data_IF_332874132819
#
_entry.id   IF_332874132819
#
_cell.length_a   1.000
_cell.length_b   1.000
_cell.length_c   1.000
_cell.angle_alpha   90.00
_cell.angle_beta   90.00
_cell.angle_gamma   90.00
#
_symmetry.space_group_name_H-M   'P 1'
#
loop_
_entity.id
_entity.type
_entity.pdbx_description
1 polymer ?
#
# COMPACT_ATOMS: atom_id res chain seq x y z
N UNK A 1 -8.01 14.41 16.68
CA UNK A 1 -7.15 14.74 14.88
C UNK A 1 -6.90 13.26 14.56
N UNK A 2 -6.76 12.92 13.68
CA UNK A 2 -6.23 11.17 13.28
C UNK A 2 -4.54 11.13 13.38
N UNK A 3 -3.79 10.23 13.92
CA UNK A 3 -2.75 10.07 13.76
C UNK A 3 -2.73 9.60 12.19
N UNK A 4 -1.22 11.19 11.74
CA UNK A 4 -0.75 10.68 10.59
C UNK A 4 0.57 10.32 10.60
N UNK A 5 0.50 9.20 9.77
CA UNK A 5 2.18 8.20 10.17
C UNK A 5 2.52 8.38 8.63
N UNK A 6 4.26 9.07 8.34
CA UNK A 6 4.80 9.09 7.31
C UNK A 6 5.43 7.51 7.21
N UNK A 7 5.39 7.07 5.79
CA UNK A 7 6.18 5.75 5.04
C UNK A 7 7.10 6.42 4.49
N UNK A 8 7.90 6.30 4.30
CA UNK A 8 9.02 6.39 3.03
C UNK A 8 9.53 4.81 1.81
N UNK A 9 9.36 5.36 0.59
CA UNK A 9 9.11 4.74 -0.36
C UNK A 9 10.22 4.98 -1.12
N UNK A 10 11.02 3.89 -1.55
CA UNK A 10 12.01 4.32 -2.77
C UNK A 10 12.44 5.58 -2.88
N UNK A 11 12.16 6.68 -1.34
CA UNK A 11 13.35 7.82 -1.38
C UNK A 11 11.90 9.21 -1.23
N UNK A 12 10.74 8.59 -1.78
CA UNK A 12 8.99 9.14 -1.70
C UNK A 12 8.51 8.82 -0.30
N UNK A 13 8.18 10.17 0.27
CA UNK A 13 7.51 9.98 1.68
C UNK A 13 5.83 10.35 1.44
N UNK A 14 5.18 9.50 1.71
CA UNK A 14 3.96 8.92 1.48
C UNK A 14 3.00 9.07 3.29
N UNK A 15 2.54 10.21 2.60
CA UNK A 15 1.56 10.57 4.32
C UNK A 15 0.64 9.99 4.55
N UNK A 16 -0.12 8.66 5.24
CA UNK A 16 -0.86 7.66 5.55
C UNK A 16 -2.00 8.84 6.44
N UNK A 17 -2.79 9.12 6.32
CA UNK A 17 -4.09 9.28 7.29
C UNK A 17 -4.79 8.06 7.97
N UNK A 18 -4.06 7.59 9.12
CA UNK A 18 -5.04 6.36 9.74
C UNK A 18 -6.53 6.50 10.78
N UNK A 19 -7.60 6.46 10.28
CA UNK A 19 -8.76 6.86 10.93
C UNK A 19 -8.60 5.89 11.87
N UNK A 20 -8.44 6.34 13.09
CA UNK A 20 -8.43 5.97 14.57
C UNK A 20 -9.24 4.43 14.93
N UNK A 21 -10.38 3.85 13.59
CA UNK A 21 -11.26 2.86 14.22
C UNK A 21 -11.74 2.00 12.88
N UNK A 22 -10.91 2.23 11.82
CA UNK A 22 -10.93 1.81 10.50
C UNK A 22 -9.82 0.89 9.99
N UNK A 23 -9.74 -0.11 9.43
CA UNK A 23 -8.54 -1.18 9.46
C UNK A 23 -8.65 -0.54 7.84
N UNK A 24 -7.49 0.10 7.90
CA UNK A 24 -7.24 0.44 6.59
C UNK A 24 -6.21 -0.79 5.76
N UNK A 25 -7.12 -1.35 4.97
CA UNK A 25 -6.58 -2.43 4.40
C UNK A 25 -5.97 -1.47 3.03
N UNK A 26 -4.99 -2.03 2.21
CA UNK A 26 -3.99 -1.98 1.18
C UNK A 26 -4.16 -3.27 0.26
N UNK A 27 -4.99 -2.91 -0.84
CA UNK A 27 -5.07 -3.81 -1.73
C UNK A 27 -4.12 -4.71 -2.60
N UNK A 28 -3.48 -5.31 -2.08
CA UNK A 28 -2.18 -6.43 -2.73
C UNK A 28 -1.94 -6.19 -4.20
N UNK A 29 -3.32 -7.18 -4.82
CA UNK A 29 -3.69 -6.96 -6.01
C UNK A 29 -3.79 -6.48 -6.89
N UNK A 30 -3.69 -4.93 -6.57
CA UNK A 30 -4.37 -3.76 -7.20
C UNK A 30 -2.86 -3.27 -7.31
N UNK A 31 -2.37 -3.09 -6.32
CA UNK A 31 -0.15 -3.23 -6.44
C UNK A 31 0.40 -3.55 -7.37
N UNK A 32 0.25 -5.31 -7.24
CA UNK A 32 0.76 -6.27 -8.16
C UNK A 32 0.54 -5.92 -9.39
N UNK A 33 -0.47 -5.45 -9.77
CA UNK A 33 -1.21 -5.28 -11.13
C UNK A 33 -0.83 -3.80 -12.00
N UNK A 34 -0.48 -2.88 -10.79
CA UNK A 34 -0.37 -1.69 -11.45
C UNK A 34 1.44 -1.83 -11.45
N UNK A 35 2.30 -2.97 -10.71
CA UNK A 35 3.94 -3.09 -11.72
C UNK A 35 3.36 -4.36 -12.46
N UNK A 36 2.96 -5.14 -12.28
CA UNK A 36 2.64 -6.17 -13.43
C UNK A 36 1.23 -6.57 -13.99
N UNK A 37 0.65 -6.06 -14.64
CA UNK A 37 -0.42 -6.45 -15.16
C UNK A 37 -0.93 -8.13 -16.31
N UNK A 38 0.73 -9.05 -16.38
CA UNK A 38 0.66 -9.80 -17.52
C UNK A 38 1.36 -10.84 -16.00
N UNK A 39 2.00 -10.43 -14.88
CA UNK A 39 2.25 -11.61 -13.84
C UNK A 39 2.34 -11.21 -11.97
N UNK A 40 0.84 -10.61 -12.36
CA UNK A 40 0.53 -10.38 -11.01
C UNK A 40 0.52 -11.78 -9.61
N UNK A 41 0.61 -12.87 -10.37
CA UNK A 41 0.70 -13.71 -9.40
C UNK A 41 2.66 -14.04 -9.09
N UNK A 42 3.04 -13.79 -9.74
CA UNK A 42 4.52 -13.64 -9.71
C UNK A 42 5.01 -12.90 -8.74
N UNK A 43 4.24 -11.93 -8.63
CA UNK A 43 4.61 -10.89 -7.80
C UNK A 43 3.85 -11.16 -6.05
N UNK A 44 3.04 -11.86 -6.12
CA UNK A 44 2.17 -12.51 -4.96
C UNK A 44 2.64 -14.06 -5.05
N UNK A 45 3.54 -14.18 -3.96
CA UNK A 45 3.73 -15.60 -4.04
C UNK A 45 4.44 -15.70 -2.71
N UNK A 46 4.29 -17.01 -1.92
CA UNK A 46 4.84 -17.60 -0.50
C UNK A 46 5.82 -18.08 -0.64
#
# INVERSE_FOLDING_TARGET
>A
MSPTKKIKVNGTEISVLFQANENDYICLTDMARYKDLKRTDYIIQN
#
